data_IF_650640111060
#
_entry.id   IF_650640111060
#
_cell.length_a   1.000
_cell.length_b   1.000
_cell.length_c   1.000
_cell.angle_alpha   90.00
_cell.angle_beta   90.00
_cell.angle_gamma   90.00
#
_symmetry.space_group_name_H-M   'P 1'
#
loop_
_entity.id
_entity.type
_entity.pdbx_description
1 polymer ?
#
# COMPACT_ATOMS: atom_id res chain seq x y z
N UNK A 1 17.61 60.33 -43.57
CA UNK A 1 18.33 60.09 -42.37
C UNK A 1 18.29 58.47 -42.10
N UNK A 2 18.52 57.70 -41.30
CA UNK A 2 19.90 57.14 -41.67
C UNK A 2 18.86 55.18 -41.61
N UNK A 3 19.51 54.35 -42.15
CA UNK A 3 19.10 53.12 -42.61
C UNK A 3 18.73 51.77 -41.55
N UNK A 4 18.23 50.94 -41.73
CA UNK A 4 18.40 49.15 -41.00
C UNK A 4 19.58 48.78 -41.38
N UNK A 5 19.75 47.44 -40.64
CA UNK A 5 20.53 46.17 -41.43
C UNK A 5 22.18 45.83 -40.35
N UNK A 6 21.84 44.53 -40.40
CA UNK A 6 22.86 43.45 -39.93
C UNK A 6 24.30 43.78 -39.64
N UNK A 7 24.97 42.52 -39.01
CA UNK A 7 26.40 42.22 -39.16
C UNK A 7 27.23 42.17 -38.25
N UNK A 8 27.90 41.58 -37.60
CA UNK A 8 29.34 41.66 -37.20
C UNK A 8 29.62 40.97 -35.97
N UNK A 9 30.58 39.59 -35.91
CA UNK A 9 30.93 39.00 -34.80
C UNK A 9 31.99 38.83 -35.90
N UNK A 10 33.78 38.70 -35.50
CA UNK A 10 34.65 38.51 -36.04
C UNK A 10 35.77 38.45 -34.65
N UNK A 11 36.15 37.24 -34.59
CA UNK A 11 37.76 36.63 -34.04
C UNK A 11 38.82 37.79 -33.89
N UNK A 12 39.52 37.13 -32.75
CA UNK A 12 40.55 37.22 -32.73
C UNK A 12 41.13 36.49 -31.27
N UNK A 13 41.39 35.33 -30.96
CA UNK A 13 43.00 34.80 -31.19
C UNK A 13 43.90 34.41 -30.33
N UNK A 14 44.19 33.58 -29.58
CA UNK A 14 45.25 33.23 -27.96
C UNK A 14 45.11 31.97 -28.18
N UNK A 15 46.35 30.63 -29.02
CA UNK A 15 46.96 29.46 -29.22
C UNK A 15 48.53 29.79 -27.84
N UNK A 16 48.86 28.50 -27.52
CA UNK A 16 50.26 28.75 -27.93
C UNK A 16 50.12 26.60 -26.87
N UNK A 17 51.00 25.64 -27.77
CA UNK A 17 51.43 24.66 -27.38
C UNK A 17 50.99 23.53 -27.06
N UNK A 18 51.13 22.41 -27.58
CA UNK A 18 51.49 20.65 -27.13
C UNK A 18 51.87 19.83 -28.04
N UNK A 19 53.18 19.16 -27.28
CA UNK A 19 53.13 17.64 -27.90
C UNK A 19 53.24 16.61 -26.63
N UNK A 20 53.11 15.71 -27.17
CA UNK A 20 52.28 14.44 -27.29
C UNK A 20 52.93 12.69 -27.71
N UNK A 21 52.68 11.59 -27.20
CA UNK A 21 52.69 10.20 -27.80
C UNK A 21 53.62 9.96 -27.07
N UNK A 22 53.69 8.50 -26.37
CA UNK A 22 54.34 6.94 -26.66
C UNK A 22 55.86 6.65 -26.64
N UNK A 23 56.27 5.42 -26.22
CA UNK A 23 56.05 4.07 -25.81
C UNK A 23 56.74 3.37 -25.21
N UNK A 24 56.53 2.01 -24.61
CA UNK A 24 57.14 0.90 -24.39
C UNK A 24 58.34 0.11 -24.42
N UNK A 25 58.12 -0.91 -22.87
CA UNK A 25 59.23 -1.60 -22.97
C UNK A 25 60.73 -1.63 -22.09
N UNK A 26 61.33 -1.91 -21.43
CA UNK A 26 61.16 -3.49 -20.89
C UNK A 26 61.85 -3.92 -19.33
N UNK A 27 61.90 -5.12 -18.86
CA UNK A 27 62.74 -5.55 -17.76
C UNK A 27 62.33 -5.85 -16.33
N UNK A 28 61.49 -6.62 -16.28
CA UNK A 28 61.50 -8.02 -14.91
C UNK A 28 62.14 -7.98 -13.32
N UNK A 29 61.79 -8.50 -12.17
CA UNK A 29 61.81 -9.19 -11.65
C UNK A 29 60.82 -9.13 -10.50
N UNK A 30 60.54 -10.57 -9.89
CA UNK A 30 60.15 -10.20 -8.86
C UNK A 30 60.91 -11.57 -7.31
N UNK A 31 61.03 -12.43 -6.36
CA UNK A 31 59.42 -12.63 -5.50
C UNK A 31 59.25 -11.92 -4.46
N UNK A 32 58.43 -12.28 -3.17
CA UNK A 32 57.95 -13.94 -3.12
C UNK A 32 56.66 -13.74 -2.01
N UNK A 33 56.56 -14.55 -1.17
CA UNK A 33 55.07 -14.83 -0.51
C UNK A 33 55.88 -14.57 1.16
N UNK A 34 55.22 -14.48 2.19
CA UNK A 34 54.48 -15.31 3.28
C UNK A 34 54.46 -14.84 4.87
N UNK A 35 53.48 -15.02 5.49
CA UNK A 35 52.98 -14.63 6.80
C UNK A 35 52.83 -13.35 7.37
N UNK A 36 51.92 -12.97 8.25
CA UNK A 36 51.23 -12.87 9.46
C UNK A 36 50.19 -11.65 9.61
N UNK A 37 49.02 -12.76 9.53
CA UNK A 37 48.16 -12.82 10.98
C UNK A 37 48.13 -11.27 12.03
N UNK A 38 47.12 -11.06 12.34
CA UNK A 38 46.44 -10.69 13.63
C UNK A 38 46.84 -9.41 13.63
N UNK A 39 46.33 -7.81 13.89
CA UNK A 39 45.84 -6.91 14.68
C UNK A 39 45.28 -5.98 14.26
N UNK A 40 44.20 -6.18 14.13
CA UNK A 40 42.97 -4.51 13.74
C UNK A 40 42.43 -4.70 15.70
N UNK A 41 42.81 -4.41 16.47
CA UNK A 41 42.20 -3.30 18.29
C UNK A 41 42.06 -2.15 17.89
N UNK A 42 40.95 -1.85 17.83
CA UNK A 42 40.62 -0.40 18.78
C UNK A 42 40.80 1.50 17.71
N UNK A 43 39.71 1.71 17.16
CA UNK A 43 38.86 3.25 17.14
C UNK A 43 38.04 3.09 17.14
N UNK A 44 37.48 3.11 18.36
CA UNK A 44 35.64 3.30 18.62
C UNK A 44 35.72 4.84 18.05
N UNK A 45 34.78 5.39 17.51
CA UNK A 45 34.02 6.88 16.79
C UNK A 45 32.77 6.46 16.27
N UNK A 46 32.12 6.53 17.54
CA UNK A 46 30.28 7.27 17.38
C UNK A 46 30.10 7.32 19.01
N UNK A 47 29.21 8.65 18.78
CA UNK A 47 29.01 8.76 20.99
C UNK A 47 28.23 8.34 20.64
N UNK A 48 27.57 7.82 22.29
CA UNK A 48 27.06 6.92 22.79
C UNK A 48 25.60 6.90 23.03
N UNK A 49 25.15 6.71 21.70
CA UNK A 49 23.45 6.10 21.88
C UNK A 49 23.07 5.41 23.26
N UNK A 50 22.45 6.30 23.91
CA UNK A 50 21.35 5.24 24.83
C UNK A 50 20.49 5.35 25.29
N UNK A 51 19.83 3.96 25.42
CA UNK A 51 18.10 4.11 25.72
C UNK A 51 17.80 2.69 24.48
N UNK A 52 16.67 2.39 24.74
CA UNK A 52 15.56 1.46 23.58
C UNK A 52 16.15 1.21 22.82
N UNK A 53 16.58 2.00 21.84
CA UNK A 53 17.16 2.07 20.54
C UNK A 53 17.98 1.47 20.16
N UNK A 54 19.05 0.94 21.66
CA UNK A 54 20.32 0.35 21.38
C UNK A 54 20.04 -1.33 21.50
N UNK A 55 19.00 -1.37 22.21
CA UNK A 55 18.39 -2.77 22.65
C UNK A 55 17.35 -3.36 21.47
N UNK A 56 16.79 -2.49 20.67
CA UNK A 56 16.60 -2.62 19.72
C UNK A 56 17.16 -2.95 18.29
N UNK A 57 18.04 -1.91 18.18
CA UNK A 57 19.25 -2.29 17.24
C UNK A 57 20.33 -3.85 17.50
N UNK A 58 20.09 -3.74 18.64
CA UNK A 58 21.06 -5.10 18.79
C UNK A 58 19.51 -6.68 18.06
N UNK A 59 18.44 -6.33 18.67
CA UNK A 59 17.94 -7.57 18.59
C UNK A 59 17.57 -7.61 17.17
N UNK A 60 17.49 -6.45 15.82
CA UNK A 60 17.46 -6.79 14.52
C UNK A 60 18.86 -7.54 14.28
N UNK A 61 20.13 -6.87 14.98
CA UNK A 61 21.49 -7.56 15.10
C UNK A 61 22.06 -9.06 14.68
N UNK A 62 21.07 -9.24 16.20
CA UNK A 62 20.90 -10.93 16.28
C UNK A 62 19.87 -11.76 15.16
N UNK A 63 18.80 -10.86 15.11
CA UNK A 63 18.18 -11.55 13.80
C UNK A 63 18.24 -11.79 12.28
N UNK A 64 19.30 -10.54 12.43
CA UNK A 64 20.23 -10.33 10.89
C UNK A 64 21.05 -11.53 11.05
N UNK A 65 21.86 -11.75 11.77
CA UNK A 65 22.79 -12.74 11.92
C UNK A 65 22.40 -14.37 11.67
N UNK A 66 20.54 -14.67 12.07
CA UNK A 66 19.86 -15.76 11.53
C UNK A 66 19.80 -15.99 10.42
N UNK A 67 19.45 -14.62 9.92
CA UNK A 67 18.94 -15.01 8.08
C UNK A 67 20.20 -14.57 7.42
N UNK A 68 20.95 -13.52 7.59
CA UNK A 68 22.37 -13.36 6.36
C UNK A 68 22.90 -14.57 5.48
N UNK A 69 22.63 -15.66 6.24
CA UNK A 69 23.60 -16.48 5.63
C UNK A 69 22.78 -17.69 4.73
N UNK A 70 21.47 -17.33 4.29
CA UNK A 70 20.54 -18.31 3.93
C UNK A 70 20.06 -17.99 2.22
N UNK A 71 19.55 -19.60 2.01
CA UNK A 71 19.54 -19.48 0.68
C UNK A 71 18.05 -19.22 0.07
N UNK A 72 17.23 -19.02 1.67
CA UNK A 72 15.79 -18.86 1.61
C UNK A 72 15.09 -17.65 1.34
N UNK A 73 14.89 -16.95 0.25
CA UNK A 73 13.94 -15.60 0.00
C UNK A 73 13.17 -15.00 1.26
N UNK A 74 12.79 -16.45 1.98
CA UNK A 74 11.54 -15.99 2.44
C UNK A 74 12.14 -15.84 3.80
N UNK A 75 13.46 -16.27 4.41
CA UNK A 75 14.11 -15.64 5.45
C UNK A 75 14.24 -14.27 5.90
N UNK A 76 14.89 -13.60 4.01
CA UNK A 76 15.30 -12.33 4.45
C UNK A 76 14.00 -11.67 4.19
N UNK A 77 12.32 -12.23 3.32
CA UNK A 77 10.95 -11.44 3.19
C UNK A 77 10.47 -11.41 5.20
N UNK A 78 11.19 -12.29 5.80
CA UNK A 78 10.91 -12.81 7.03
C UNK A 78 11.50 -11.49 7.93
N UNK A 79 12.78 -11.00 7.70
CA UNK A 79 13.68 -10.12 8.28
C UNK A 79 12.95 -8.81 7.87
N UNK A 80 12.36 -8.52 6.27
CA UNK A 80 11.53 -7.35 5.96
C UNK A 80 10.48 -6.73 6.47
N UNK A 81 9.66 -8.23 6.93
CA UNK A 81 8.90 -7.69 7.97
C UNK A 81 8.85 -7.54 8.94
N UNK A 82 10.04 -7.84 10.16
CA UNK A 82 10.23 -7.51 11.37
C UNK A 82 10.27 -6.06 11.34
N UNK A 83 11.53 -5.50 10.36
CA UNK A 83 12.55 -4.83 10.73
C UNK A 83 12.03 -3.81 9.05
N UNK A 84 10.97 -2.85 9.08
CA UNK A 84 10.63 -2.66 7.20
C UNK A 84 11.22 -1.51 7.12
N UNK A 85 11.75 -0.81 8.40
CA UNK A 85 12.59 0.28 8.07
C UNK A 85 14.61 0.21 9.08
N UNK A 86 14.42 -1.32 8.90
CA UNK A 86 15.44 -1.54 9.45
C UNK A 86 17.15 -1.50 8.57
N UNK A 87 17.95 -1.23 9.78
CA UNK A 87 19.57 -1.34 8.54
C UNK A 87 19.82 -2.06 7.65
N UNK A 88 19.43 -3.48 7.53
CA UNK A 88 19.72 -4.77 6.19
C UNK A 88 18.63 -4.86 5.78
N UNK A 89 17.91 -3.68 6.10
CA UNK A 89 16.59 -3.63 4.16
C UNK A 89 17.03 -3.55 3.19
N UNK A 90 18.67 -2.78 2.70
CA UNK A 90 19.05 -2.64 1.40
C UNK A 90 19.81 -4.10 1.85
N UNK A 91 20.48 -5.01 2.14
CA UNK A 91 21.20 -6.41 1.86
C UNK A 91 20.03 -7.40 2.07
N UNK A 92 18.92 -7.40 2.73
CA UNK A 92 17.77 -8.22 2.28
C UNK A 92 17.05 -8.29 1.14
N UNK A 93 16.85 -7.43 0.42
CA UNK A 93 15.93 -6.86 -0.79
C UNK A 93 17.29 -7.05 -1.90
N UNK A 94 18.43 -7.00 -1.43
CA UNK A 94 19.79 -7.42 -2.84
C UNK A 94 19.86 -8.76 -2.82
N UNK A 95 19.70 -9.30 -2.04
CA UNK A 95 19.79 -11.12 -2.12
C UNK A 95 18.80 -11.77 -1.88
N UNK A 96 17.88 -11.13 -1.99
CA UNK A 96 15.90 -11.52 -2.72
C UNK A 96 16.19 -11.84 -3.92
N UNK A 97 16.46 -10.19 -4.95
CA UNK A 97 17.12 -10.03 -5.99
C UNK A 97 18.22 -11.19 -6.99
N UNK A 98 19.25 -11.46 -5.86
CA UNK A 98 20.68 -12.54 -6.25
C UNK A 98 19.59 -14.23 -6.44
N UNK A 99 19.00 -14.09 -5.22
CA UNK A 99 18.50 -15.49 -5.04
C UNK A 99 16.72 -15.47 -5.72
N UNK A 100 16.73 -14.99 -6.18
CA UNK A 100 15.63 -14.75 -7.11
C UNK A 100 15.99 -14.91 -8.94
N UNK A 101 17.39 -14.78 -8.69
CA UNK A 101 18.56 -14.29 -10.33
C UNK A 101 19.00 -15.81 -10.35
N UNK A 102 19.43 -16.55 -9.53
CA UNK A 102 19.58 -18.15 -9.39
C UNK A 102 18.66 -18.84 -9.53
N UNK A 103 17.16 -18.98 -9.31
CA UNK A 103 16.25 -19.29 -8.95
C UNK A 103 15.53 -19.22 -10.72
N UNK A 104 16.06 -18.29 -10.97
CA UNK A 104 15.70 -17.73 -12.89
C UNK A 104 15.67 -18.62 -13.77
N UNK A 105 16.66 -19.67 -13.42
CA UNK A 105 16.23 -21.46 -14.27
C UNK A 105 15.05 -22.29 -14.08
N UNK A 106 14.19 -21.70 -13.32
CA UNK A 106 13.27 -23.04 -12.97
C UNK A 106 12.16 -21.42 -12.64
N UNK A 107 11.21 -21.34 -13.47
CA UNK A 107 10.15 -20.60 -13.39
C UNK A 107 9.42 -20.89 -12.42
N UNK A 108 9.14 -20.50 -10.99
CA UNK A 108 8.39 -21.15 -10.00
C UNK A 108 6.88 -21.20 -10.98
N UNK A 109 6.12 -22.40 -10.83
CA UNK A 109 4.75 -22.74 -11.60
C UNK A 109 3.57 -21.66 -10.38
N UNK A 110 3.11 -21.29 -11.53
CA UNK A 110 1.89 -19.93 -11.19
C UNK A 110 1.21 -20.78 -9.58
N UNK A 111 1.08 -20.48 -8.86
CA UNK A 111 0.13 -21.09 -7.97
C UNK A 111 -1.42 -21.40 -8.74
N UNK A 112 -1.57 -22.65 -8.40
CA UNK A 112 -2.98 -22.76 -9.37
C UNK A 112 -4.07 -23.09 -8.01
N UNK A 113 -4.69 -21.83 -7.84
CA UNK A 113 -5.76 -21.68 -6.59
C UNK A 113 -7.50 -22.50 -7.66
N UNK A 114 -7.98 -23.59 -6.21
CA UNK A 114 -9.23 -23.61 -6.65
C UNK A 114 -10.31 -22.44 -6.10
N UNK A 115 -10.42 -21.54 -6.93
CA UNK A 115 -11.32 -20.18 -6.95
C UNK A 115 -12.73 -20.73 -6.20
N UNK A 116 -13.13 -21.95 -6.08
CA UNK A 116 -14.38 -22.41 -5.01
C UNK A 116 -13.97 -22.24 -3.86
N UNK A 117 -12.50 -22.20 -3.15
CA UNK A 117 -12.29 -22.29 -1.83
C UNK A 117 -12.21 -20.33 -1.02
N UNK A 118 -12.75 -19.36 -1.98
CA UNK A 118 -12.06 -18.30 -1.76
C UNK A 118 -13.63 -17.75 -1.85
N UNK A 119 -15.37 -18.37 -2.20
CA UNK A 119 -16.36 -17.96 -2.47
C UNK A 119 -16.58 -16.96 -3.22
N UNK A 120 -18.00 -16.20 -3.12
CA UNK A 120 -18.19 -15.30 -3.86
C UNK A 120 -17.74 -13.55 -3.35
N UNK A 121 -17.68 -12.92 -4.48
CA UNK A 121 -17.61 -11.33 -4.31
C UNK A 121 -18.37 -10.52 -4.88
N UNK A 122 -18.18 -9.58 -3.84
CA UNK A 122 -19.52 -8.48 -3.88
C UNK A 122 -18.63 -6.85 -3.74
N UNK A 123 -19.31 -5.67 -4.54
CA UNK A 123 -18.49 -4.81 -4.01
C UNK A 123 -19.71 -3.67 -3.90
N UNK A 124 -19.49 -2.75 -2.86
CA UNK A 124 -20.66 -1.41 -2.97
C UNK A 124 -19.58 -0.28 -2.78
N UNK A 125 -19.24 0.54 -4.25
CA UNK A 125 -18.68 1.51 -4.75
C UNK A 125 -19.30 2.67 -4.80
N UNK A 126 -19.55 3.61 -3.71
CA UNK A 126 -19.46 5.27 -3.52
C UNK A 126 -18.73 6.18 -3.81
N UNK A 127 -18.88 7.06 -4.84
CA UNK A 127 -18.68 7.93 -5.43
C UNK A 127 -19.07 9.06 -5.54
N UNK A 128 -19.64 10.06 -4.39
CA UNK A 128 -19.90 11.39 -4.26
C UNK A 128 -18.94 12.70 -4.28
N UNK A 129 -19.59 13.38 -5.95
CA UNK A 129 -18.70 14.91 -6.26
C UNK A 129 -19.62 15.87 -5.86
N UNK A 130 -21.30 15.71 -6.32
CA UNK A 130 -22.47 17.03 -6.65
C UNK A 130 -23.19 16.87 -5.12
N UNK A 131 -22.98 17.82 -4.34
CA UNK A 131 -23.23 17.85 -3.21
C UNK A 131 -23.88 19.08 -3.11
N UNK A 132 -25.25 19.02 -2.21
CA UNK A 132 -26.20 19.94 -2.47
C UNK A 132 -26.13 21.33 -1.60
N UNK A 133 -25.44 20.88 -0.63
CA UNK A 133 -25.33 21.94 0.39
C UNK A 133 -23.82 22.23 0.90
N UNK A 134 -22.89 20.99 0.14
CA UNK A 134 -21.08 20.95 0.76
C UNK A 134 -20.68 21.56 -0.78
N UNK A 135 -18.84 21.40 -0.31
CA UNK A 135 -18.42 22.15 -1.61
C UNK A 135 -18.38 21.07 -2.64
N UNK A 136 -18.33 20.73 -4.30
CA UNK A 136 -18.33 19.65 -5.33
C UNK A 136 -16.88 19.41 -4.87
N UNK A 137 -16.93 17.67 -4.69
CA UNK A 137 -15.60 17.16 -5.45
C UNK A 137 -15.73 16.74 -6.88
N UNK A 138 -14.27 16.64 -7.36
CA UNK A 138 -13.96 16.16 -8.46
C UNK A 138 -13.66 14.53 -9.11
N UNK A 139 -13.19 14.42 -8.34
CA UNK A 139 -12.86 13.00 -8.69
C UNK A 139 -12.88 11.87 -7.55
N UNK A 140 -14.40 11.92 -7.24
CA UNK A 140 -14.59 11.11 -6.36
C UNK A 140 -15.20 9.91 -7.47
N UNK A 141 -16.29 10.24 -7.73
CA UNK A 141 -16.81 9.15 -9.18
C UNK A 141 -15.79 8.73 -10.19
N UNK A 142 -14.87 9.45 -10.43
CA UNK A 142 -14.09 8.72 -11.64
C UNK A 142 -13.06 7.35 -10.92
N UNK A 143 -12.83 7.84 -9.61
CA UNK A 143 -12.72 6.46 -8.50
C UNK A 143 -13.38 5.39 -8.04
N UNK A 144 -14.67 5.67 -8.20
CA UNK A 144 -15.63 4.94 -8.04
C UNK A 144 -15.51 4.12 -9.20
N UNK A 145 -15.68 5.05 -10.45
CA UNK A 145 -16.10 4.26 -12.12
C UNK A 145 -14.76 3.27 -12.03
N UNK A 146 -13.30 3.57 -11.78
CA UNK A 146 -12.04 3.32 -11.99
C UNK A 146 -12.16 1.74 -11.68
N UNK A 147 -12.08 1.84 -10.01
CA UNK A 147 -12.43 0.91 -9.05
C UNK A 147 -13.33 -0.16 -9.62
N UNK A 148 -14.18 0.32 -9.77
CA UNK A 148 -15.97 -0.67 -10.46
C UNK A 148 -15.07 -1.24 -11.17
N UNK A 149 -14.82 -0.66 -12.20
CA UNK A 149 -13.87 -1.35 -13.83
C UNK A 149 -13.11 -2.72 -13.56
N UNK A 150 -11.58 -2.20 -12.29
CA UNK A 150 -10.62 -3.28 -11.74
C UNK A 150 -11.46 -4.28 -11.70
N UNK A 151 -12.28 -3.99 -9.81
CA UNK A 151 -12.78 -5.17 -9.34
C UNK A 151 -14.14 -6.46 -10.38
N UNK A 152 -14.36 -5.39 -11.46
CA UNK A 152 -15.52 -6.97 -12.17
C UNK A 152 -14.30 -6.68 -13.23
N UNK A 153 -13.95 -6.68 -13.56
CA UNK A 153 -12.91 -6.85 -14.94
C UNK A 153 -11.67 -8.13 -14.40
N UNK A 154 -11.03 -7.39 -13.39
CA UNK A 154 -9.80 -8.24 -12.85
C UNK A 154 -9.92 -9.25 -11.90
N UNK A 155 -11.45 -8.96 -11.12
CA UNK A 155 -11.43 -9.95 -10.13
C UNK A 155 -12.63 -10.44 -10.02
N UNK A 156 -13.92 -10.22 -10.88
CA UNK A 156 -14.95 -11.10 -10.99
C UNK A 156 -16.00 -10.33 -10.15
N UNK A 157 -16.16 -9.32 -9.44
CA UNK A 157 -16.65 -9.27 -8.24
C UNK A 157 -18.12 -8.48 -8.88
N UNK A 158 -19.67 -8.86 -8.27
CA UNK A 158 -20.65 -8.32 -8.35
C UNK A 158 -20.65 -7.01 -8.11
N UNK A 159 -20.44 -6.26 -8.48
CA UNK A 159 -20.56 -4.84 -8.30
C UNK A 159 -21.44 -3.80 -8.74
N UNK A 160 -22.05 -2.62 -7.06
CA UNK A 160 -23.08 -2.25 -7.11
C UNK A 160 -22.15 -0.74 -6.75
N UNK A 161 -22.37 -0.09 -8.10
CA UNK A 161 -22.04 1.48 -7.73
C UNK A 161 -23.06 2.36 -7.83
N UNK A 162 -22.74 3.04 -6.78
CA UNK A 162 -23.49 4.30 -6.62
C UNK A 162 -22.99 5.75 -6.58
N UNK A 163 -22.92 6.71 -7.49
CA UNK A 163 -22.57 7.80 -7.77
C UNK A 163 -23.16 9.08 -7.30
N UNK A 164 -23.34 10.13 -6.45
CA UNK A 164 -23.72 11.38 -5.94
C UNK A 164 -25.03 10.54 -4.98
N UNK A 165 -24.37 9.72 -3.86
CA UNK A 165 -25.51 8.64 -3.27
C UNK A 165 -26.37 9.64 -1.96
N UNK A 166 -27.18 9.24 -1.94
CA UNK A 166 -28.16 9.52 -0.79
C UNK A 166 -27.87 8.57 0.26
N UNK A 167 -28.14 9.64 1.95
CA UNK A 167 -28.25 8.84 2.62
C UNK A 167 -28.78 7.72 2.66
N UNK A 168 -29.92 8.00 2.29
CA UNK A 168 -31.19 6.34 2.01
C UNK A 168 -30.61 5.08 1.14
N UNK A 169 -29.70 5.82 0.12
CA UNK A 169 -29.20 4.92 -1.10
C UNK A 169 -28.24 3.84 -0.24
N UNK A 170 -27.26 4.80 0.16
CA UNK A 170 -25.85 3.95 1.11
C UNK A 170 -26.33 2.81 1.99
N UNK A 171 -27.87 3.63 3.18
CA UNK A 171 -28.19 2.41 3.92
C UNK A 171 -29.38 1.33 3.69
N UNK A 172 -30.03 1.57 2.67
CA UNK A 172 -30.70 0.69 1.36
C UNK A 172 -29.57 -0.35 1.34
N UNK A 173 -28.63 0.08 0.65
CA UNK A 173 -27.74 -1.26 0.12
C UNK A 173 -26.83 -2.29 0.81
N UNK A 174 -26.39 -0.92 2.36
CA UNK A 174 -25.69 -1.89 3.23
C UNK A 174 -26.94 -2.67 3.70
N UNK A 175 -28.32 -2.55 3.69
CA UNK A 175 -29.16 -3.05 4.51
C UNK A 175 -29.90 -4.05 3.33
N UNK A 176 -29.23 -4.36 2.46
CA UNK A 176 -29.17 -5.78 1.12
C UNK A 176 -28.17 -6.27 1.31
N UNK A 177 -27.02 -6.34 1.58
CA UNK A 177 -25.93 -7.25 1.87
C UNK A 177 -26.30 -8.02 2.69
N UNK A 178 -26.80 -6.85 4.13
CA UNK A 178 -27.18 -7.75 5.34
C UNK A 178 -28.20 -8.71 5.19
N UNK A 179 -28.97 -8.85 3.92
CA UNK A 179 -30.20 -9.69 3.85
C UNK A 179 -29.46 -10.82 3.04
N UNK A 180 -28.87 -10.68 2.22
CA UNK A 180 -28.30 -11.32 1.01
C UNK A 180 -27.29 -12.26 1.18
N UNK A 181 -26.11 -11.76 1.70
CA UNK A 181 -25.10 -11.92 2.29
C UNK A 181 -24.69 -13.60 3.03
N UNK A 182 -24.51 -14.73 2.19
CA UNK A 182 -24.04 -15.75 3.14
C UNK A 182 -22.69 -15.83 3.56
N UNK A 183 -22.33 -16.66 4.32
CA UNK A 183 -20.80 -17.15 5.21
C UNK A 183 -19.76 -17.37 3.84
N UNK A 184 -20.15 -17.65 3.04
CA UNK A 184 -19.22 -17.96 1.55
C UNK A 184 -18.56 -16.12 1.24
N UNK A 185 -19.26 -15.51 1.30
CA UNK A 185 -19.82 -14.37 0.69
C UNK A 185 -17.89 -13.33 1.02
N UNK A 186 -18.08 -12.55 0.22
CA UNK A 186 -16.36 -11.58 0.35
C UNK A 186 -17.71 -10.21 0.15
N UNK A 187 -17.02 -8.99 0.98
CA UNK A 187 -18.15 -7.93 0.43
C UNK A 187 -16.75 -6.68 0.79
N UNK A 188 -16.40 -5.73 -0.21
CA UNK A 188 -15.76 -4.93 -0.45
C UNK A 188 -16.53 -3.84 -0.43
N UNK A 189 -16.52 -2.78 0.44
CA UNK A 189 -17.27 -1.39 0.79
C UNK A 189 -15.93 0.07 0.11
N UNK A 190 -16.42 0.65 -1.00
CA UNK A 190 -15.55 1.67 -0.90
C UNK A 190 -16.57 2.97 -0.91
N UNK A 191 -15.83 3.67 -0.04
CA UNK A 191 -16.31 5.45 -0.02
C UNK A 191 -15.13 6.50 -0.71
N UNK A 192 -15.65 6.91 -1.85
CA UNK A 192 -14.86 8.22 -2.00
C UNK A 192 -16.05 9.65 -1.63
N UNK A 193 -15.67 10.46 -1.11
CA UNK A 193 -15.83 12.04 -0.81
C UNK A 193 -16.17 12.21 0.30
N UNK A 194 -16.59 13.48 0.99
CA UNK A 194 -16.36 14.06 2.12
C UNK A 194 -16.66 13.49 3.78
N UNK A 195 -15.70 13.49 4.37
CA UNK A 195 -15.66 13.00 5.96
C UNK A 195 -15.76 14.34 6.71
N UNK A 196 -16.48 13.93 7.90
CA UNK A 196 -16.42 14.73 8.86
C UNK A 196 -16.18 14.15 10.11
N UNK A 197 -15.20 15.24 10.95
CA UNK A 197 -15.11 14.29 12.47
C UNK A 197 -15.90 15.11 12.90
N UNK A 198 -16.37 14.94 14.13
CA UNK A 198 -17.00 15.76 15.41
C UNK A 198 -15.90 15.68 16.43
N UNK A 199 -15.16 16.53 16.90
CA UNK A 199 -13.79 16.30 17.54
C UNK A 199 -14.59 16.26 19.41
N UNK A 200 -15.16 16.79 19.27
CA UNK A 200 -15.63 16.45 21.18
C UNK A 200 -16.40 15.12 20.89
N UNK A 201 -16.77 14.25 20.12
CA UNK A 201 -17.25 12.91 20.37
C UNK A 201 -16.63 12.16 19.54
N UNK A 202 -15.70 12.75 19.12
CA UNK A 202 -14.61 11.34 18.52
C UNK A 202 -15.44 10.69 17.39
N UNK A 203 -16.33 10.84 16.55
CA UNK A 203 -17.49 10.34 16.10
C UNK A 203 -16.89 11.31 14.23
N UNK A 204 -17.09 9.87 13.66
CA UNK A 204 -16.69 10.39 12.27
C UNK A 204 -17.53 10.02 11.38
N UNK A 205 -17.84 10.92 10.49
CA UNK A 205 -19.45 10.61 9.17
C UNK A 205 -18.55 10.73 7.85
N UNK A 206 -19.37 9.93 7.56
CA UNK A 206 -19.51 9.75 5.66
C UNK A 206 -20.68 10.91 5.41
N UNK A 207 -20.30 11.98 4.79
CA UNK A 207 -21.24 13.00 3.96
C UNK A 207 -22.06 12.39 2.74
N UNK A 208 -23.18 11.88 2.27
CA UNK A 208 -24.17 11.72 1.45
C UNK A 208 -24.02 13.23 0.45
N UNK A 209 -24.71 12.88 -0.63
CA UNK A 209 -24.76 14.43 -1.32
C UNK A 209 -26.06 15.22 -0.67
N UNK A 210 -27.06 14.53 -0.08
CA UNK A 210 -28.27 15.24 0.48
C UNK A 210 -28.25 15.60 1.87
N UNK A 211 -26.52 15.48 2.26
CA UNK A 211 -26.32 16.03 3.76
C UNK A 211 -26.16 17.74 3.72
N UNK A 212 -26.93 18.45 4.97
CA UNK A 212 -26.40 19.37 5.36
C UNK A 212 -25.15 20.18 5.94
N UNK A 213 -25.10 21.60 5.91
CA UNK A 213 -23.92 21.26 7.29
C UNK A 213 -24.15 21.27 8.56
N UNK A 214 -25.77 21.81 8.57
CA UNK A 214 -25.94 22.15 10.01
C UNK A 214 -26.89 21.47 10.46
N UNK A 215 -26.88 20.58 10.04
CA UNK A 215 -27.97 18.88 10.34
C UNK A 215 -27.38 17.86 9.88
N UNK A 216 -27.21 16.92 11.11
CA UNK A 216 -26.74 15.35 11.07
C UNK A 216 -27.54 14.70 10.00
N UNK A 217 -28.59 14.46 10.13
CA UNK A 217 -29.69 13.82 10.16
C UNK A 217 -29.52 13.46 8.95
N UNK A 218 -29.27 13.90 7.65
CA UNK A 218 -28.75 13.23 6.54
C UNK A 218 -26.86 12.23 6.62
N UNK A 219 -26.48 12.83 7.80
CA UNK A 219 -24.80 12.34 7.96
C UNK A 219 -24.93 10.50 7.79
N UNK A 220 -24.04 9.92 7.86
CA UNK A 220 -23.71 8.31 7.83
C UNK A 220 -22.05 8.28 8.92
N UNK A 221 -22.91 8.01 10.22
CA UNK A 221 -22.05 7.99 11.31
C UNK A 221 -21.29 6.51 11.13
N UNK A 222 -19.99 6.95 11.38
CA UNK A 222 -19.01 5.64 11.29
C UNK A 222 -19.03 4.71 11.53
N UNK A 223 -19.89 4.79 13.03
CA UNK A 223 -20.12 3.57 14.01
C UNK A 223 -21.05 2.66 13.27
N UNK A 224 -22.11 3.24 12.93
CA UNK A 224 -23.72 2.63 11.84
C UNK A 224 -22.48 1.65 10.75
N UNK A 225 -22.10 1.85 10.23
CA UNK A 225 -21.22 1.54 8.79
C UNK A 225 -20.39 0.25 10.14
N UNK A 226 -19.65 0.51 10.89
CA UNK A 226 -19.06 -1.08 11.80
C UNK A 226 -19.77 -1.72 11.76
N UNK A 227 -21.53 -1.50 12.74
CA UNK A 227 -22.02 -2.14 13.16
C UNK A 227 -22.78 -2.82 11.84
N UNK A 228 -23.15 -2.17 10.64
CA UNK A 228 -23.31 -3.00 9.62
C UNK A 228 -22.75 -4.19 9.15
N UNK A 229 -21.10 -3.60 9.21
CA UNK A 229 -20.47 -4.71 8.65
C UNK A 229 -20.07 -5.82 9.93
N UNK A 230 -20.25 -5.46 11.01
CA UNK A 230 -20.77 -6.82 12.20
C UNK A 230 -21.22 -7.60 11.90
N UNK A 231 -23.13 -7.10 11.55
CA UNK A 231 -23.97 -7.90 11.44
C UNK A 231 -23.97 -8.40 10.02
N UNK A 232 -23.13 -8.50 9.21
CA UNK A 232 -23.18 -9.53 8.12
C UNK A 232 -22.13 -10.06 8.64
N UNK A 233 -22.98 -11.85 7.50
CA UNK A 233 -22.83 -13.12 7.76
C UNK A 233 -21.42 -13.37 6.92
N UNK A 234 -21.31 -12.48 5.72
CA UNK A 234 -19.73 -12.37 4.55
C UNK A 234 -18.83 -13.19 5.35
N UNK A 235 -17.92 -13.88 5.00
CA UNK A 235 -16.45 -14.17 5.32
C UNK A 235 -15.33 -12.97 5.52
N UNK A 236 -15.08 -12.30 4.78
CA UNK A 236 -14.62 -11.05 4.75
C UNK A 236 -15.54 -9.99 4.35
N UNK A 237 -14.99 -9.01 5.03
CA UNK A 237 -15.30 -7.40 4.81
C UNK A 237 -14.32 -6.42 4.86
N UNK A 238 -14.03 -5.65 3.75
CA UNK A 238 -13.10 -4.52 3.77
C UNK A 238 -13.70 -3.52 3.67
N UNK A 239 -13.53 -2.59 4.09
CA UNK A 239 -14.41 -1.32 4.45
C UNK A 239 -12.95 -0.10 3.91
N UNK A 240 -13.32 0.36 2.35
CA UNK A 240 -12.20 1.23 2.02
C UNK A 240 -12.16 2.66 1.64
N UNK A 241 -11.99 3.64 2.86
CA UNK A 241 -12.72 4.83 3.05
C UNK A 241 -11.43 6.39 2.79
N UNK A 242 -11.68 6.55 1.16
CA UNK A 242 -10.82 7.43 0.84
C UNK A 242 -11.65 9.03 1.76
N UNK A 243 -11.27 8.93 2.85
CA UNK A 243 -11.92 9.92 3.11
C UNK A 243 -11.63 10.06 4.96
N UNK A 244 -11.98 11.02 5.94
CA UNK A 244 -11.71 10.95 7.32
C UNK A 244 -12.12 10.10 7.71
N UNK A 245 -12.04 8.36 8.49
CA UNK A 245 -12.68 7.51 9.10
C UNK A 245 -11.84 8.01 10.32
N UNK A 246 -12.54 8.55 11.32
CA UNK A 246 -11.91 9.28 12.74
C UNK A 246 -12.07 8.03 13.95
N UNK A 247 -12.35 6.51 13.35
CA UNK A 247 -12.87 5.91 14.25
C UNK A 247 -11.01 5.08 14.99
N UNK A 248 -10.65 5.42 16.14
CA UNK A 248 -9.79 4.67 16.62
C UNK A 248 -9.80 3.45 17.14
N UNK A 249 -9.71 2.35 16.47
CA UNK A 249 -9.76 0.98 16.45
C UNK A 249 -8.80 0.56 15.66
N UNK A 250 -7.87 0.39 16.12
CA UNK A 250 -6.42 -0.15 15.16
C UNK A 250 -6.11 -1.00 16.17
N UNK A 251 -6.16 -2.16 15.70
CA UNK A 251 -4.88 -3.20 16.46
C UNK A 251 -4.55 -4.06 14.60
N UNK A 252 -3.18 -4.22 14.90
CA UNK A 252 -2.35 -4.63 13.87
C UNK A 252 -2.47 -6.10 13.52
N UNK A 253 -2.55 -6.08 12.47
CA UNK A 253 -2.57 -7.66 12.13
C UNK A 253 -1.51 -8.64 11.66
N UNK A 254 -1.41 -10.04 12.69
CA UNK A 254 -0.62 -10.67 12.89
C UNK A 254 -0.83 -11.92 11.97
N UNK A 255 0.34 -11.58 10.89
CA UNK A 255 0.46 -12.94 10.04
C UNK A 255 1.02 -14.49 10.82
N UNK A 256 0.69 -15.74 10.30
CA UNK A 256 1.48 -16.87 10.97
C UNK A 256 2.16 -17.11 9.59
N UNK A 257 3.56 -17.11 10.12
CA UNK A 257 4.02 -18.30 8.76
C UNK A 257 3.67 -19.26 8.09
N UNK A 258 3.24 -19.82 6.89
CA UNK A 258 3.56 -20.51 5.98
C UNK A 258 4.17 -20.82 4.72
N UNK A 259 5.33 -21.96 5.11
CA UNK A 259 6.23 -21.42 3.37
C UNK A 259 5.39 -22.02 2.38
N UNK A 260 3.77 -22.31 2.26
CA UNK A 260 3.14 -22.43 1.11
C UNK A 260 2.07 -21.51 1.03
N UNK A 261 2.23 -20.95 0.14
CA UNK A 261 1.00 -19.94 -0.12
C UNK A 261 0.23 -20.18 -0.35
N UNK A 262 0.04 -21.25 -1.00
CA UNK A 262 -1.46 -22.04 -1.54
C UNK A 262 -1.92 -22.10 -0.44
N UNK A 263 -1.95 -22.72 0.20
CA UNK A 263 -2.30 -23.23 1.96
C UNK A 263 -2.20 -21.92 3.03
N UNK A 264 -1.60 -20.98 2.52
CA UNK A 264 -1.67 -19.86 3.89
C UNK A 264 -2.90 -19.12 2.94
N UNK A 265 -3.22 -18.91 2.04
CA UNK A 265 -4.51 -18.44 0.94
C UNK A 265 -5.63 -19.03 1.49
N UNK A 266 -5.65 -20.14 1.11
CA UNK A 266 -6.62 -21.43 1.09
C UNK A 266 -7.00 -21.23 2.94
N UNK A 267 -6.34 -21.20 3.92
CA UNK A 267 -6.45 -21.38 5.35
C UNK A 267 -6.94 -19.81 5.91
N UNK A 268 -6.32 -18.98 4.72
CA UNK A 268 -7.04 -17.48 5.42
C UNK A 268 -8.27 -17.25 4.81
N UNK A 269 -8.92 -17.89 3.75
CA UNK A 269 -10.54 -17.69 2.99
C UNK A 269 -11.30 -18.40 3.55
N UNK A 270 -10.95 -19.50 5.00
CA UNK A 270 -11.80 -20.16 6.00
C UNK A 270 -11.86 -19.06 7.01
N UNK A 271 -11.06 -17.96 7.07
CA UNK A 271 -11.41 -17.43 8.49
C UNK A 271 -12.01 -15.91 8.70
N UNK A 272 -12.83 -15.49 9.07
CA UNK A 272 -13.36 -14.34 9.73
C UNK A 272 -12.99 -13.24 9.48
N UNK A 273 -12.90 -12.23 8.56
CA UNK A 273 -11.90 -11.13 8.41
C UNK A 273 -13.23 -9.98 8.16
N UNK A 274 -12.72 -8.97 9.22
CA UNK A 274 -13.48 -7.59 9.03
C UNK A 274 -12.07 -6.47 9.24
N UNK A 275 -12.27 -5.53 8.40
CA UNK A 275 -10.54 -4.75 7.94
C UNK A 275 -10.97 -3.92 7.79
N UNK A 276 -10.87 -2.08 7.76
CA UNK A 276 -10.68 -0.88 7.26
C UNK A 276 -8.91 -0.33 6.95
N UNK A 277 -9.44 0.27 5.43
CA UNK A 277 -8.45 0.71 5.05
C UNK A 277 -8.88 2.32 5.05
N UNK A 278 -7.71 3.13 4.87
CA UNK A 278 -7.97 4.56 5.25
C UNK A 278 -7.04 5.57 4.14
N UNK A 279 -7.36 6.47 3.50
CA UNK A 279 -6.41 7.47 2.38
C UNK A 279 -5.72 8.20 4.01
N UNK A 280 -6.07 8.46 5.41
CA UNK A 280 -5.87 8.98 6.60
C UNK A 280 -5.13 10.27 6.37
N UNK A 281 -5.38 10.95 7.80
CA UNK A 281 -5.72 12.23 7.99
C UNK A 281 -6.75 12.83 8.48
N UNK A 282 -6.36 13.78 9.46
CA UNK A 282 -7.34 15.56 9.61
C UNK A 282 -7.81 15.86 7.99
N UNK A 283 -6.69 15.67 7.05
CA UNK A 283 -6.53 16.90 5.89
C UNK A 283 -7.15 17.01 4.90
N UNK A 284 -7.84 17.35 4.54
CA UNK A 284 -8.48 17.48 3.19
C UNK A 284 -8.03 16.46 2.21
N UNK A 285 -8.76 15.48 1.58
CA UNK A 285 -8.14 15.23 0.66
C UNK A 285 -7.89 15.80 -1.14
N UNK A 286 -6.91 15.77 -1.21
CA UNK A 286 -6.23 16.59 -2.18
C UNK A 286 -7.46 16.34 -3.69
N UNK A 287 -8.30 17.35 -4.30
CA UNK A 287 -8.79 17.70 -5.41
C UNK A 287 -7.86 17.52 -6.44
N UNK A 288 -7.06 16.29 -6.88
CA UNK A 288 -5.61 16.10 -7.65
C UNK A 288 -4.78 15.22 -7.34
N UNK A 289 -3.72 15.63 -8.24
CA UNK A 289 -2.51 15.18 -7.67
C UNK A 289 -2.44 13.08 -7.91
N UNK A 290 -3.65 12.54 -7.91
CA UNK A 290 -3.27 11.49 -8.98
C UNK A 290 -3.19 11.05 -10.25
N UNK A 291 -2.97 10.08 -10.19
CA UNK A 291 -2.62 9.34 -12.44
C UNK A 291 -4.10 9.92 -12.57
N UNK A 292 -4.12 9.62 -13.93
CA UNK A 292 -5.70 9.46 -14.80
C UNK A 292 -6.78 10.18 -14.48
N UNK A 293 -6.45 11.17 -13.81
CA UNK A 293 -7.18 12.43 -13.13
C UNK A 293 -8.04 11.89 -12.11
N UNK A 294 -7.56 10.75 -11.21
CA UNK A 294 -7.93 10.42 -9.74
C UNK A 294 -7.61 10.39 -8.75
N UNK A 295 -8.03 10.09 -7.56
CA UNK A 295 -7.40 10.75 -5.98
C UNK A 295 -5.58 9.96 -6.36
N UNK A 296 -5.56 10.76 -5.29
CA UNK A 296 -3.80 9.82 -4.61
C UNK A 296 -3.95 8.50 -4.23
N UNK A 297 -4.84 8.19 -3.20
CA UNK A 297 -5.30 7.21 -2.81
C UNK A 297 -5.66 6.01 -3.79
N UNK A 298 -6.80 6.59 -4.28
CA UNK A 298 -7.43 5.85 -5.42
C UNK A 298 -6.38 5.21 -6.41
N UNK A 299 -5.74 5.93 -7.23
CA UNK A 299 -4.23 5.57 -7.86
C UNK A 299 -3.67 5.22 -7.16
N UNK A 300 -2.97 4.82 -6.29
CA UNK A 300 -2.31 4.17 -5.11
C UNK A 300 -2.71 2.68 -5.18
N UNK A 301 -4.09 2.85 -4.87
CA UNK A 301 -5.07 1.54 -4.86
C UNK A 301 -5.04 0.84 -6.08
N UNK A 302 -5.32 1.26 -6.68
CA UNK A 302 -5.73 0.90 -8.56
C UNK A 302 -4.02 0.58 -9.05
N UNK A 303 -3.52 1.23 -8.70
CA UNK A 303 -2.28 0.41 -9.29
C UNK A 303 -1.45 -0.60 -8.51
N UNK A 304 -1.67 -0.67 -7.54
CA UNK A 304 -1.64 -1.88 -6.45
C UNK A 304 -2.51 -2.70 -6.56
N UNK A 305 -3.49 -3.15 -7.57
CA UNK A 305 -4.57 -4.00 -8.02
C UNK A 305 -3.83 -4.83 -9.16
N UNK A 306 -3.67 -3.31 -10.31
CA UNK A 306 -3.19 -3.71 -11.50
C UNK A 306 -1.90 -4.12 -11.45
N UNK A 307 -1.01 -4.36 -10.26
CA UNK A 307 -0.08 -4.66 -10.02
C UNK A 307 0.23 -6.26 -9.34
N UNK A 308 -0.96 -6.88 -8.96
CA UNK A 308 -1.45 -8.36 -8.30
C UNK A 308 -1.12 -8.97 -9.74
N UNK A 309 -0.39 -10.01 -9.63
CA UNK A 309 -0.52 -11.03 -10.68
C UNK A 309 -1.66 -12.80 -10.52
N UNK A 310 -1.47 -12.10 -9.03
CA UNK A 310 -2.26 -14.13 -8.04
C UNK A 310 -3.08 -13.29 -7.40
N UNK A 311 -3.50 -14.06 -6.19
CA UNK A 311 -3.81 -13.82 -4.83
C UNK A 311 -3.11 -12.86 -4.48
N UNK A 312 -3.83 -11.88 -3.31
CA UNK A 312 -2.85 -11.33 -2.47
C UNK A 312 -3.72 -10.44 -1.69
N UNK A 313 -3.40 -11.13 -0.34
CA UNK A 313 -4.26 -10.18 0.81
C UNK A 313 -3.93 -8.70 1.28
N UNK A 314 -4.81 -8.26 1.65
CA UNK A 314 -5.52 -6.75 1.96
C UNK A 314 -4.09 -6.13 2.69
N UNK A 315 -3.20 -6.98 3.71
CA UNK A 315 -2.08 -6.47 4.64
C UNK A 315 -1.08 -6.09 3.08
N UNK A 316 -0.87 -7.09 2.57
CA UNK A 316 0.01 -6.92 1.37
C UNK A 316 0.05 -5.77 0.57
N UNK A 317 -0.96 -5.97 0.01
CA UNK A 317 -1.46 -4.88 -0.88
C UNK A 317 -1.40 -3.38 -0.29
N UNK A 318 -1.53 -3.05 0.95
CA UNK A 318 -1.67 -1.93 1.58
C UNK A 318 -0.24 -1.34 2.14
N UNK A 319 0.64 -2.54 2.38
CA UNK A 319 2.35 -2.05 2.38
C UNK A 319 2.76 -1.11 0.71
N UNK A 320 2.29 -1.97 0.05
CA UNK A 320 2.58 -1.17 -1.57
C UNK A 320 2.04 0.20 -1.34
N UNK A 321 0.54 0.05 -0.95
CA UNK A 321 -0.16 1.46 -0.91
C UNK A 321 0.61 2.88 -0.51
N UNK A 322 0.48 2.25 0.78
CA UNK A 322 0.95 3.46 1.58
C UNK A 322 2.34 3.82 1.58
N UNK A 323 3.46 3.26 0.85
CA UNK A 323 4.61 3.67 0.08
C UNK A 323 4.31 4.49 -0.81
N UNK A 324 3.54 4.02 -1.74
CA UNK A 324 3.50 4.96 -2.80
C UNK A 324 2.58 6.33 -1.77
N UNK A 325 1.46 6.33 -1.42
CA UNK A 325 0.73 7.70 -0.63
C UNK A 325 1.95 8.00 -0.27
N UNK A 326 2.53 8.19 0.76
CA UNK A 326 3.14 8.88 1.67
C UNK A 326 4.40 9.36 0.65
N UNK A 327 4.87 8.78 -0.34
CA UNK A 327 5.79 9.68 -1.31
C UNK A 327 5.58 10.95 -2.05
N UNK A 328 3.91 10.69 -2.31
CA UNK A 328 3.43 11.94 -3.32
C UNK A 328 2.11 12.53 -2.69
N UNK A 329 2.06 12.64 -1.42
CA UNK A 329 1.27 13.19 -0.50
C UNK A 329 1.32 13.59 1.24
N UNK A 330 1.17 14.25 1.92
CA UNK A 330 1.41 14.25 3.20
C UNK A 330 0.19 13.26 4.27
N UNK A 331 -0.77 12.88 3.41
CA UNK A 331 -1.74 11.89 3.65
C UNK A 331 -0.83 10.47 4.42
N UNK A 332 -1.63 9.81 5.32
CA UNK A 332 -1.17 9.21 6.26
C UNK A 332 -1.71 7.84 6.46
N UNK A 333 -2.34 7.15 5.25
CA UNK A 333 -3.27 5.89 4.87
C UNK A 333 -3.03 4.79 6.52
N UNK A 334 -3.90 4.09 6.63
CA UNK A 334 -4.02 3.38 7.86
C UNK A 334 -4.55 1.94 7.38
N UNK A 335 -4.56 1.09 8.14
CA UNK A 335 -4.77 0.09 7.79
C UNK A 335 -5.16 -0.95 8.94
N UNK A 336 -6.39 -2.02 9.38
CA UNK A 336 -6.53 -2.29 10.83
C UNK A 336 -7.74 -3.22 10.53
N UNK A 337 -8.23 -3.55 12.45
CA UNK A 337 -8.84 -4.44 12.19
C UNK A 337 -10.34 -3.88 13.21
N UNK A 338 -11.47 -4.19 12.65
CA UNK A 338 -12.47 -3.36 13.24
C UNK A 338 -12.77 -4.26 14.35
N UNK A 339 -13.11 -3.43 15.65
CA UNK A 339 -12.54 -3.85 16.86
C UNK A 339 -14.11 -4.50 17.51
N UNK A 340 -14.00 -5.38 17.98
CA UNK A 340 -15.07 -6.34 18.21
C UNK A 340 -15.94 -6.64 17.14
N UNK A 341 -15.79 -7.28 15.93
CA UNK A 341 -16.43 -7.67 14.82
C UNK A 341 -16.29 -8.92 14.37
N UNK A 342 -15.70 -9.61 15.35
CA UNK A 342 -15.59 -11.47 15.41
C UNK A 342 -14.31 -11.58 14.28
N UNK A 343 -13.65 -10.73 13.60
CA UNK A 343 -12.16 -11.33 12.97
C UNK A 343 -11.54 -12.06 13.90
N UNK A 344 -11.38 -12.97 12.89
CA UNK A 344 -10.53 -14.15 13.56
C UNK A 344 -8.94 -14.66 12.70
N UNK A 345 -8.24 -13.40 12.81
CA UNK A 345 -6.77 -13.58 12.55
C UNK A 345 -7.22 -13.85 10.68
N UNK A 346 -8.07 -13.90 9.52
CA UNK A 346 -8.19 -13.47 8.72
C UNK A 346 -7.35 -12.30 7.86
N UNK A 347 -7.56 -12.22 6.81
CA UNK A 347 -7.39 -10.74 5.76
C UNK A 347 -8.30 -11.23 4.86
N UNK A 348 -8.53 -9.61 4.27
CA UNK A 348 -9.45 -9.49 3.19
C UNK A 348 -8.91 -10.10 1.96
N UNK A 349 -8.73 -11.08 1.22
CA UNK A 349 -8.32 -11.74 -0.21
C UNK A 349 -8.40 -11.28 -1.45
N UNK A 350 -7.49 -11.00 -2.56
CA UNK A 350 -8.42 -10.31 -3.48
C UNK A 350 -7.45 -11.30 -5.00
N UNK A 351 -8.77 -11.79 -5.35
CA UNK A 351 -8.79 -13.58 -5.62
C UNK A 351 -8.65 -13.24 -8.15
N UNK A 352 -7.35 -12.39 -8.51
CA UNK A 352 -7.06 -12.06 -9.73
C UNK A 352 -7.75 -13.38 -10.89
N UNK A 353 -8.59 -12.81 -11.46
CA UNK A 353 -9.57 -14.23 -12.25
C UNK A 353 -8.54 -14.53 -13.56
#
# INVERSE_FOLDING_TARGET
MKRVVIIGVFLFLGWFYSPAFADYHDLVSGPAIEQSQEQWIGQEISPPIQGPDRFMALVEIIFWNTVRSSDSTAMYRTYLRHYPVGYFVPLALSRIEELNSQNKKVLPEKDTYDKSVFGDYHALIIGNNEYEHWAPLKNAQRDAEALSKILKDGYGFEVTLLLDATRKDILTELGRFRRALKDSDNLLIYYAGHGHLDEPTDQGYWIPVDADKDNIVNWVRNDAITGGVKALSAKHVLVVSDSCYSGKLIRGVKRIGLDDNRKFFESMAQKKARTVMTSGGLEPVLDGGGKRGLSIFATAFIDALDQADQVVDATTLFAGIRRKVRLNSDQTPEYSNIRKAGHDSGDFLFVRQ
#
